data_IF_682123730627
#
_entry.id   IF_682123730627
#
_cell.length_a   1.000
_cell.length_b   1.000
_cell.length_c   1.000
_cell.angle_alpha   90.00
_cell.angle_beta   90.00
_cell.angle_gamma   90.00
#
_symmetry.space_group_name_H-M   'P 1'
#
loop_
_entity.id
_entity.type
_entity.pdbx_description
1 polymer ?
#
# COMPACT_ATOMS: atom_id res chain seq x y z
N UNK A 1 -7.45 38.46 -48.88
CA UNK A 1 -8.20 38.09 -47.80
C UNK A 1 -7.35 36.63 -47.30
N UNK A 2 -7.12 37.25 -46.05
CA UNK A 2 -6.24 36.20 -45.31
C UNK A 2 -6.85 35.34 -44.47
N UNK A 3 -7.24 34.05 -44.50
CA UNK A 3 -7.90 33.58 -43.67
C UNK A 3 -7.15 32.46 -42.38
N UNK A 4 -7.22 33.43 -41.42
CA UNK A 4 -6.25 32.96 -39.95
C UNK A 4 -7.19 31.93 -39.62
N UNK A 5 -6.48 30.78 -39.83
CA UNK A 5 -6.84 29.57 -38.91
C UNK A 5 -6.41 29.44 -37.45
N UNK A 6 -7.26 29.95 -36.97
CA UNK A 6 -7.08 29.19 -35.65
C UNK A 6 -6.94 28.01 -35.05
N UNK A 7 -5.99 27.26 -34.84
CA UNK A 7 -6.09 26.30 -34.21
C UNK A 7 -6.27 26.20 -32.95
N UNK A 8 -7.42 26.29 -32.53
CA UNK A 8 -8.17 25.87 -31.20
C UNK A 8 -7.15 24.63 -30.49
N UNK A 9 -6.68 25.06 -29.71
CA UNK A 9 -6.19 23.96 -28.75
C UNK A 9 -7.02 23.19 -27.97
N UNK A 10 -7.29 22.12 -28.26
CA UNK A 10 -8.35 21.07 -27.84
C UNK A 10 -8.35 21.49 -25.68
N UNK A 11 -9.36 21.46 -25.37
CA UNK A 11 -9.67 21.64 -23.59
C UNK A 11 -8.96 20.48 -23.07
N UNK A 12 -9.44 19.31 -23.36
CA UNK A 12 -8.99 17.74 -22.94
C UNK A 12 -7.63 17.20 -22.43
N UNK A 13 -6.43 18.12 -23.07
CA UNK A 13 -5.19 17.42 -22.44
C UNK A 13 -5.04 18.58 -21.20
N UNK A 14 -5.45 19.85 -20.55
CA UNK A 14 -5.72 20.21 -19.57
C UNK A 14 -6.22 19.30 -18.34
N UNK A 15 -7.20 18.97 -18.82
CA UNK A 15 -8.30 18.21 -17.44
C UNK A 15 -7.21 16.83 -16.84
N UNK A 16 -6.59 16.34 -17.77
CA UNK A 16 -5.75 14.85 -17.49
C UNK A 16 -5.22 14.77 -16.81
N UNK A 17 -4.06 15.65 -16.33
CA UNK A 17 -3.02 16.26 -15.29
C UNK A 17 -3.38 16.39 -13.79
N UNK A 18 -4.03 17.20 -13.91
CA UNK A 18 -4.80 17.68 -12.57
C UNK A 18 -5.18 16.06 -12.00
N UNK A 19 -6.07 15.77 -12.49
CA UNK A 19 -6.54 14.65 -11.98
C UNK A 19 -5.87 12.92 -11.55
N UNK A 20 -4.98 13.02 -12.22
CA UNK A 20 -3.40 12.25 -11.61
C UNK A 20 -2.67 12.36 -10.95
N UNK A 21 -2.17 13.79 -10.93
CA UNK A 21 -1.73 14.42 -9.51
C UNK A 21 -2.49 14.03 -8.29
N UNK A 22 -3.53 14.35 -8.39
CA UNK A 22 -4.75 13.99 -7.20
C UNK A 22 -4.80 12.62 -6.69
N UNK A 23 -5.15 11.82 -8.02
CA UNK A 23 -4.46 10.55 -7.55
C UNK A 23 -3.26 9.93 -6.70
N UNK A 24 -2.43 10.38 -7.39
CA UNK A 24 -0.92 10.16 -6.72
C UNK A 24 -0.71 10.00 -5.16
N UNK A 25 -1.45 11.65 -5.13
CA UNK A 25 -0.96 12.05 -3.76
C UNK A 25 -1.89 11.65 -2.88
N UNK A 26 -3.34 11.15 -3.20
CA UNK A 26 -4.57 10.25 -2.41
C UNK A 26 -4.02 9.13 -2.04
N UNK A 27 -3.43 8.31 -2.91
CA UNK A 27 -2.04 6.90 -2.90
C UNK A 27 -1.25 7.17 -2.03
N UNK A 28 -0.11 8.35 -2.21
CA UNK A 28 1.00 8.35 -1.17
C UNK A 28 0.10 8.88 0.76
N UNK A 29 -1.02 9.60 0.84
CA UNK A 29 -1.05 9.88 1.20
C UNK A 29 -1.98 8.33 2.17
N UNK A 30 -2.68 7.74 1.66
CA UNK A 30 -3.73 6.68 2.18
C UNK A 30 -2.47 5.60 2.25
N UNK A 31 -1.87 5.20 1.82
CA UNK A 31 -0.57 4.21 1.92
C UNK A 31 -0.11 4.75 3.23
N UNK A 32 0.69 5.89 3.33
CA UNK A 32 1.61 6.41 4.65
C UNK A 32 0.37 6.11 5.83
N UNK A 33 -0.76 6.91 6.04
CA UNK A 33 -2.18 6.61 6.82
C UNK A 33 -2.22 5.62 7.58
N UNK A 34 -2.37 4.31 6.55
CA UNK A 34 -2.62 2.91 6.56
C UNK A 34 -1.42 1.72 7.27
N UNK A 35 0.30 2.42 6.56
CA UNK A 35 1.33 1.81 7.22
C UNK A 35 1.55 2.48 8.69
N UNK A 36 1.15 4.02 8.92
CA UNK A 36 1.28 4.12 10.05
C UNK A 36 0.83 3.52 11.46
N UNK A 37 -0.72 3.43 11.23
CA UNK A 37 -2.05 2.88 12.22
C UNK A 37 -1.08 1.51 11.96
N UNK A 38 -0.72 1.04 10.85
CA UNK A 38 -0.69 -1.01 11.26
C UNK A 38 0.74 -0.95 12.45
N UNK A 39 1.48 0.10 11.92
CA UNK A 39 2.95 -0.09 12.35
C UNK A 39 2.76 0.10 14.32
N UNK A 40 2.07 1.13 14.57
CA UNK A 40 1.29 1.08 16.03
C UNK A 40 0.66 -0.17 16.59
N UNK A 41 -0.63 -0.71 15.73
CA UNK A 41 -1.19 -1.79 16.26
C UNK A 41 0.40 -3.05 16.29
N UNK A 42 1.18 -2.96 15.57
CA UNK A 42 1.91 -4.24 15.02
C UNK A 42 3.01 -4.31 16.89
N UNK A 43 3.42 -2.70 16.47
CA UNK A 43 4.02 -2.61 18.16
C UNK A 43 3.96 -3.13 19.15
N UNK A 44 2.51 -2.42 19.70
CA UNK A 44 1.57 -2.57 20.37
C UNK A 44 1.19 -3.74 20.90
N UNK A 45 1.07 -4.65 20.19
CA UNK A 45 0.95 -6.61 19.82
C UNK A 45 1.98 -7.13 20.43
N UNK A 46 2.98 -6.61 19.52
CA UNK A 46 4.50 -7.42 20.06
C UNK A 46 5.10 -6.98 21.39
N UNK A 47 5.26 -5.53 21.93
CA UNK A 47 5.39 -5.54 23.50
C UNK A 47 4.25 -6.44 24.40
N UNK A 48 2.97 -6.40 24.00
CA UNK A 48 2.01 -6.85 24.74
C UNK A 48 2.63 -8.47 25.05
N UNK A 49 3.11 -8.80 23.61
CA UNK A 49 3.45 -10.14 23.66
C UNK A 49 5.14 -10.60 24.31
N UNK A 50 5.59 -9.65 25.13
CA UNK A 50 6.83 -9.54 25.42
C UNK A 50 7.91 -9.00 24.60
N UNK A 51 7.78 -8.73 23.21
CA UNK A 51 8.54 -9.09 21.74
C UNK A 51 9.38 -7.46 21.76
N UNK A 52 10.42 -7.26 21.29
CA UNK A 52 10.61 -6.06 20.79
C UNK A 52 10.08 -5.36 19.90
N UNK A 53 9.38 -3.67 20.05
CA UNK A 53 8.53 -3.14 19.35
C UNK A 53 8.82 -3.17 17.81
N UNK A 54 10.09 -3.39 17.57
CA UNK A 54 10.81 -3.04 16.30
C UNK A 54 11.12 -4.42 15.27
N UNK A 55 10.89 -5.74 16.32
CA UNK A 55 10.78 -6.82 15.42
C UNK A 55 10.21 -7.35 14.61
N UNK A 56 9.12 -6.57 14.28
CA UNK A 56 8.37 -6.78 13.02
C UNK A 56 9.35 -6.13 11.54
N UNK A 57 9.56 -4.76 11.71
CA UNK A 57 10.83 -4.47 10.62
C UNK A 57 12.28 -5.03 11.03
N UNK A 58 12.60 -5.64 11.82
CA UNK A 58 13.97 -6.46 11.25
C UNK A 58 13.46 -7.65 10.53
N UNK A 59 12.39 -8.28 10.96
CA UNK A 59 12.20 -9.29 10.04
C UNK A 59 11.94 -8.89 8.88
N UNK A 60 11.41 -8.04 8.33
CA UNK A 60 10.62 -7.31 6.86
C UNK A 60 12.46 -6.67 6.33
N UNK A 61 13.35 -6.26 7.28
CA UNK A 61 14.56 -6.22 6.55
C UNK A 61 15.56 -7.07 6.30
N UNK A 62 15.16 -7.94 7.02
CA UNK A 62 15.91 -9.66 7.02
C UNK A 62 15.50 -10.19 5.86
N UNK A 63 14.17 -10.40 5.48
CA UNK A 63 13.56 -10.63 4.60
C UNK A 63 13.83 -10.29 3.34
N UNK A 64 14.25 -8.81 3.27
CA UNK A 64 14.64 -8.13 1.79
C UNK A 64 16.21 -9.02 1.73
N UNK A 65 16.87 -8.42 2.66
CA UNK A 65 18.30 -8.98 2.50
C UNK A 65 18.36 -9.87 2.11
N UNK A 66 17.36 -11.08 2.73
CA UNK A 66 17.70 -12.73 1.83
C UNK A 66 16.73 -13.17 0.59
N UNK A 67 16.00 -12.48 0.39
CA UNK A 67 15.52 -11.86 -1.12
C UNK A 67 16.64 -11.37 -2.08
N UNK A 68 17.41 -10.64 -1.63
CA UNK A 68 18.63 -10.06 -2.94
C UNK A 68 19.79 -10.50 -2.86
N UNK A 69 19.92 -11.19 -1.92
CA UNK A 69 21.12 -12.45 -1.80
C UNK A 69 20.66 -13.44 -2.98
N UNK A 70 19.58 -13.66 -3.46
CA UNK A 70 19.07 -14.88 -4.36
C UNK A 70 19.99 -14.22 -6.22
N UNK A 71 20.21 -12.92 -5.68
CA UNK A 71 20.12 -12.00 -7.27
C UNK A 71 22.19 -12.01 -6.76
N UNK A 72 22.85 -12.16 -5.78
CA UNK A 72 24.12 -11.82 -5.85
C UNK A 72 24.64 -10.56 -5.27
N UNK A 73 23.37 -9.89 -4.54
CA UNK A 73 23.20 -8.48 -3.88
C UNK A 73 23.32 -8.56 -2.39
N UNK A 74 24.25 -8.22 -1.93
CA UNK A 74 24.58 -8.10 -0.19
C UNK A 74 24.05 -6.68 0.24
N UNK A 75 22.84 -6.87 0.71
CA UNK A 75 22.53 -5.61 1.36
C UNK A 75 22.09 -6.21 2.77
N UNK A 76 22.22 -4.75 3.78
CA UNK A 76 21.71 -4.92 5.45
C UNK A 76 20.52 -5.63 5.23
N UNK A 77 20.36 -6.03 6.63
CA UNK A 77 18.97 -6.66 6.88
C UNK A 77 19.01 -5.53 8.59
N UNK A 78 17.92 -6.15 9.26
CA UNK A 78 17.93 -5.36 10.54
C UNK A 78 16.49 -4.72 10.32
N UNK A 79 16.73 -3.39 11.11
CA UNK A 79 15.33 -2.31 11.61
C UNK A 79 15.90 -1.43 11.25
N UNK A 80 16.41 -0.65 10.45
CA UNK A 80 17.05 0.35 9.76
C UNK A 80 16.21 -0.09 8.18
N UNK A 81 16.54 -0.86 7.57
CA UNK A 81 16.59 -1.18 6.25
C UNK A 81 15.01 -1.76 6.46
N UNK A 82 14.53 -2.87 7.10
CA UNK A 82 13.65 -2.91 7.23
C UNK A 82 11.75 -2.05 7.19
N UNK A 83 12.37 -1.04 8.21
CA UNK A 83 11.93 0.46 8.41
C UNK A 83 11.42 1.55 6.33
N UNK A 84 12.76 1.59 6.01
CA UNK A 84 12.63 2.21 5.04
C UNK A 84 11.69 1.24 3.73
N UNK A 85 11.88 -0.49 3.57
CA UNK A 85 11.62 -1.38 2.54
C UNK A 85 10.06 -1.26 2.97
N UNK A 86 9.29 -0.97 4.23
CA UNK A 86 8.30 -0.84 4.89
C UNK A 86 7.08 0.14 4.33
N UNK A 87 8.15 0.86 4.42
CA UNK A 87 6.97 2.35 4.08
C UNK A 87 6.72 2.58 2.67
N UNK A 88 8.52 2.25 1.74
CA UNK A 88 7.89 2.43 0.26
C UNK A 88 7.72 1.52 -0.39
N UNK A 89 7.22 0.12 0.47
CA UNK A 89 6.15 -0.91 0.02
C UNK A 89 4.56 0.17 0.38
N UNK A 90 4.26 0.54 1.27
CA UNK A 90 2.95 0.67 1.69
C UNK A 90 2.51 1.80 0.88
N UNK A 91 3.71 3.05 0.84
CA UNK A 91 3.49 3.78 -0.38
C UNK A 91 3.79 3.45 -1.61
N UNK A 92 4.02 2.78 -2.19
CA UNK A 92 3.59 2.23 -3.41
C UNK A 92 2.92 1.77 -3.45
N UNK A 93 2.06 0.90 -3.16
CA UNK A 93 1.16 -0.01 -2.68
C UNK A 93 -0.28 0.65 -2.69
N UNK A 94 -0.17 2.03 -2.06
CA UNK A 94 -0.99 3.09 -1.80
C UNK A 94 -1.66 3.64 -3.10
N UNK A 95 -0.44 3.79 -3.79
CA UNK A 95 -0.51 4.51 -4.96
C UNK A 95 -0.95 3.41 -5.95
N UNK A 96 -0.59 2.25 -6.44
CA UNK A 96 -0.83 1.31 -7.29
C UNK A 96 -2.52 1.30 -6.84
N UNK A 97 -3.08 0.62 -5.20
CA UNK A 97 -4.16 0.64 -5.63
C UNK A 97 -5.28 1.96 -6.00
N UNK A 98 -5.21 2.88 -5.98
CA UNK A 98 -5.58 4.48 -6.40
C UNK A 98 -5.49 4.34 -7.85
N UNK A 99 -4.62 4.19 -8.44
CA UNK A 99 -4.49 3.41 -10.09
C UNK A 99 -5.36 2.45 -10.17
N UNK A 100 -5.29 1.82 -10.16
CA UNK A 100 -6.57 0.39 -10.53
C UNK A 100 -7.76 0.45 -10.10
N UNK A 101 -8.26 1.71 -8.84
CA UNK A 101 -9.83 1.96 -8.86
C UNK A 101 -10.66 2.58 -9.31
N UNK A 102 -8.93 3.92 -10.23
CA UNK A 102 -9.52 5.02 -11.00
C UNK A 102 -9.31 4.62 -12.39
N UNK A 103 -8.41 3.78 -12.93
CA UNK A 103 -8.80 2.92 -14.23
C UNK A 103 -8.99 2.61 -14.35
N UNK A 104 -9.64 1.30 -13.65
CA UNK A 104 -10.61 -0.16 -14.58
C UNK A 104 -12.04 0.34 -13.78
N UNK A 105 -13.32 0.21 -14.72
CA UNK A 105 -14.57 0.41 -14.05
C UNK A 105 -14.69 -0.59 -13.22
N UNK A 106 -14.57 -1.74 -12.90
CA UNK A 106 -15.44 -2.71 -12.93
C UNK A 106 -14.49 -2.53 -10.98
N UNK A 107 -13.55 -1.86 -10.44
CA UNK A 107 -12.52 -1.72 -9.46
C UNK A 107 -13.82 -0.27 -8.80
N UNK A 108 -14.25 0.45 -9.64
CA UNK A 108 -14.60 1.72 -8.95
C UNK A 108 -15.18 1.72 -7.68
N UNK A 109 -14.76 2.73 -6.97
CA UNK A 109 -15.23 2.51 -5.62
C UNK A 109 -16.79 3.30 -5.89
N UNK A 110 -17.88 2.75 -5.62
CA UNK A 110 -19.21 3.05 -5.43
C UNK A 110 -19.79 3.40 -4.02
N UNK A 111 -18.79 2.54 -3.00
CA UNK A 111 -19.54 2.78 -1.72
C UNK A 111 -17.84 2.05 -0.62
N UNK A 112 -17.93 3.39 0.57
CA UNK A 112 -16.87 2.73 1.63
C UNK A 112 -17.18 1.32 1.69
N UNK A 113 -18.08 0.52 1.83
CA UNK A 113 -18.18 -0.65 1.92
C UNK A 113 -17.31 -1.88 0.68
N UNK A 114 -17.82 -1.18 -0.43
CA UNK A 114 -16.50 -1.71 -1.85
C UNK A 114 -15.25 -1.34 -1.93
N UNK A 115 -15.14 -0.13 -1.23
CA UNK A 115 -13.36 0.50 -1.08
C UNK A 115 -12.98 -0.73 0.13
N UNK A 116 -13.24 -0.87 1.30
CA UNK A 116 -12.98 -1.60 2.34
C UNK A 116 -12.75 -3.48 1.74
N UNK A 117 -13.93 -3.83 1.16
CA UNK A 117 -13.84 -4.90 0.31
C UNK A 117 -12.50 -5.40 -0.54
N UNK A 118 -12.74 -4.18 -1.39
CA UNK A 118 -11.27 -4.28 -2.16
C UNK A 118 -10.12 -3.81 -1.82
N UNK A 119 -10.00 -3.05 -1.13
CA UNK A 119 -8.73 -2.88 -0.05
C UNK A 119 -7.88 -3.95 0.59
N UNK A 120 -8.71 -5.06 1.44
CA UNK A 120 -8.17 -6.11 1.97
C UNK A 120 -8.12 -7.51 0.91
N UNK A 121 -9.42 -7.22 0.05
CA UNK A 121 -8.83 -8.47 -1.09
C UNK A 121 -7.61 -7.94 -1.62
N UNK A 122 -6.89 -6.81 -2.40
CA UNK A 122 -5.96 -6.28 -2.81
C UNK A 122 -4.91 -6.39 -2.18
N UNK A 123 -4.82 -6.16 -0.58
CA UNK A 123 -3.54 -6.13 0.26
C UNK A 123 -3.20 -7.87 0.68
N UNK A 124 -4.46 -8.38 0.76
CA UNK A 124 -4.26 -9.82 0.82
C UNK A 124 -3.20 -10.31 -0.55
N UNK A 125 -3.93 -10.10 -1.42
CA UNK A 125 -3.34 -10.73 -2.71
C UNK A 125 -1.81 -10.22 -2.86
N UNK A 126 -1.58 -9.15 -2.58
CA UNK A 126 -0.47 -8.30 -2.84
C UNK A 126 0.85 -9.01 -1.88
N UNK A 127 0.32 -9.49 -0.05
CA UNK A 127 1.09 -9.75 0.37
C UNK A 127 1.79 -11.41 -0.06
N UNK A 128 1.09 -11.91 -0.91
CA UNK A 128 1.43 -13.38 -1.27
C UNK A 128 2.77 -13.73 -1.35
N UNK A 129 3.69 -12.92 -2.19
CA UNK A 129 5.09 -12.91 -2.21
C UNK A 129 5.50 -12.82 -0.97
N UNK A 130 5.35 -11.90 -0.17
CA UNK A 130 6.05 -12.00 1.09
C UNK A 130 5.64 -13.03 1.81
N UNK A 131 4.53 -13.57 2.14
CA UNK A 131 3.94 -14.35 2.91
C UNK A 131 4.53 -15.45 2.91
N UNK A 132 5.29 -16.32 1.40
CA UNK A 132 6.48 -16.98 1.05
C UNK A 132 7.14 -16.88 1.10
N UNK A 133 7.81 -15.78 1.26
CA UNK A 133 9.43 -15.48 1.30
C UNK A 133 9.79 -15.49 2.96
N UNK A 134 9.09 -14.78 3.86
CA UNK A 134 9.25 -14.42 4.67
C UNK A 134 9.54 -15.79 5.54
N UNK A 135 9.59 -17.28 5.97
CA UNK A 135 9.42 -18.28 6.88
C UNK A 135 10.31 -18.98 5.83
N UNK A 136 10.57 -18.64 4.71
CA UNK A 136 11.93 -19.00 4.12
C UNK A 136 13.14 -18.35 4.27
N UNK A 137 13.29 -17.14 4.41
CA UNK A 137 14.57 -16.39 5.15
C UNK A 137 14.82 -16.07 6.35
N UNK A 138 13.58 -16.45 6.88
CA UNK A 138 13.74 -16.51 8.80
C UNK A 138 14.04 -17.46 9.22
N UNK A 139 13.75 -18.72 8.77
CA UNK A 139 14.36 -20.02 8.63
C UNK A 139 13.19 -20.56 9.95
N UNK A 140 12.36 -19.90 9.91
CA UNK A 140 11.27 -20.57 11.35
C UNK A 140 10.94 -21.86 11.24
N UNK A 141 10.61 -22.57 12.23
CA UNK A 141 10.06 -23.79 12.71
C UNK A 141 8.29 -23.58 11.61
N UNK A 142 8.15 -24.66 11.77
CA UNK A 142 6.61 -24.94 11.29
C UNK A 142 5.50 -24.00 12.10
N UNK A 143 5.54 -24.79 13.31
CA UNK A 143 4.23 -23.69 14.30
C UNK A 143 4.67 -22.19 14.37
N UNK A 144 5.80 -21.68 14.44
CA UNK A 144 6.14 -20.17 14.33
C UNK A 144 5.44 -19.43 13.18
N UNK A 145 6.08 -20.49 12.07
CA UNK A 145 5.38 -19.99 10.68
C UNK A 145 3.91 -19.88 10.56
N UNK A 146 3.16 -20.59 11.09
CA UNK A 146 1.92 -20.76 11.24
C UNK A 146 1.20 -19.41 12.18
N UNK A 147 2.10 -19.03 12.88
CA UNK A 147 1.25 -18.25 13.72
C UNK A 147 1.78 -16.74 13.07
N UNK A 148 3.07 -16.43 12.21
CA UNK A 148 3.37 -15.65 11.77
C UNK A 148 2.87 -14.88 10.25
N UNK A 149 2.32 -16.54 10.09
CA UNK A 149 1.33 -15.94 9.08
C UNK A 149 -0.26 -15.86 9.21
N UNK A 150 -0.78 -16.29 10.35
CA UNK A 150 -1.76 -15.36 10.88
C UNK A 150 -1.93 -14.04 11.02
N UNK A 151 -0.68 -14.18 11.89
CA UNK A 151 -0.34 -12.32 12.44
C UNK A 151 -0.20 -11.17 11.12
N UNK A 152 0.47 -11.46 10.29
CA UNK A 152 0.74 -11.15 8.97
C UNK A 152 -0.83 -10.82 8.29
N UNK A 153 -1.04 -12.27 7.82
CA UNK A 153 -2.61 -12.18 7.21
C UNK A 153 -4.05 -11.06 8.07
N UNK A 154 -3.59 -11.18 9.81
CA UNK A 154 -4.73 -9.93 9.71
C UNK A 154 -3.89 -8.39 10.11
N UNK A 155 -2.78 -8.19 10.36
CA UNK A 155 -2.38 -7.22 9.80
C UNK A 155 -2.52 -6.10 8.77
N UNK A 156 -2.27 -7.01 7.47
CA UNK A 156 -2.62 -6.72 5.99
C UNK A 156 -3.91 -6.38 5.83
N UNK A 157 -5.36 -7.48 6.47
CA UNK A 157 -6.31 -6.97 6.06
C UNK A 157 -6.82 -5.76 6.85
N UNK A 158 -6.07 -5.39 8.33
CA UNK A 158 -6.38 -3.94 8.74
C UNK A 158 -5.63 -3.18 7.70
N UNK A 159 -4.94 -3.11 7.65
CA UNK A 159 -4.27 -2.14 6.58
C UNK A 159 -5.18 -2.03 5.00
N UNK A 160 -5.78 -3.01 4.65
CA UNK A 160 -5.92 -2.97 3.25
C UNK A 160 -7.80 -2.18 3.90
N UNK A 161 -8.27 -2.64 5.19
CA UNK A 161 -9.55 -1.66 5.21
C UNK A 161 -9.06 -0.13 5.57
N UNK A 162 -8.03 0.27 6.23
CA UNK A 162 -7.65 1.56 6.73
C UNK A 162 -7.60 2.25 4.76
N UNK A 163 -6.83 1.67 4.01
CA UNK A 163 -6.55 1.83 2.86
C UNK A 163 -8.02 2.48 1.95
N UNK A 164 -8.53 1.37 1.73
CA UNK A 164 -9.97 1.41 1.62
C UNK A 164 -10.56 2.33 1.89
N UNK A 165 -10.71 2.60 3.03
CA UNK A 165 -11.88 3.54 3.67
C UNK A 165 -11.11 4.93 3.26
N UNK A 166 -9.90 5.18 3.18
CA UNK A 166 -9.27 6.70 3.21
C UNK A 166 -9.31 7.16 1.87
N UNK A 167 -8.79 5.79 0.41
CA UNK A 167 -9.51 6.07 -0.47
C UNK A 167 -10.89 6.47 -0.87
N UNK A 168 -11.61 5.84 -0.21
CA UNK A 168 -13.26 5.97 -0.71
C UNK A 168 -13.55 7.25 -0.39
N UNK A 169 -13.12 7.78 1.15
CA UNK A 169 -13.49 9.25 1.57
C UNK A 169 -13.09 10.30 0.43
N UNK A 170 -11.76 9.82 0.04
CA UNK A 170 -11.27 11.27 -0.42
C UNK A 170 -11.26 11.24 -2.00
N UNK A 171 -11.63 9.99 -2.59
CA UNK A 171 -12.57 10.47 -4.06
C UNK A 171 -13.88 10.84 -4.12
N UNK A 172 -14.67 10.66 -2.67
CA UNK A 172 -15.70 11.71 -2.83
C UNK A 172 -15.71 12.93 -2.62
N UNK A 173 -14.92 13.37 -1.58
CA UNK A 173 -14.60 14.71 -1.29
C UNK A 173 -14.13 15.14 -2.52
N UNK A 174 -13.37 14.90 -3.61
CA UNK A 174 -12.66 15.50 -4.66
C UNK A 174 -13.89 15.62 -5.45
N UNK A 175 -15.08 14.89 -5.74
CA UNK A 175 -16.07 14.85 -6.75
C UNK A 175 -17.09 16.05 -6.34
N UNK A 176 -17.34 16.28 -4.72
CA UNK A 176 -18.05 17.31 -4.36
C UNK A 176 -17.85 18.35 -4.50
N UNK A 177 -16.53 18.86 -4.14
CA UNK A 177 -15.37 19.90 -4.65
C UNK A 177 -15.24 20.64 -6.20
N UNK A 178 -15.90 19.20 -7.20
CA UNK A 178 -16.18 19.84 -8.54
C UNK A 178 -17.38 20.15 -9.11
N UNK A 179 -18.03 20.08 -8.07
CA UNK A 179 -19.76 20.46 -8.53
C UNK A 179 -20.34 21.60 -7.95
N UNK A 180 -19.38 22.01 -6.52
CA UNK A 180 -19.66 23.55 -6.50
C UNK A 180 -19.19 24.67 -6.69
#
# INVERSE_FOLDING_TARGET
>A
MEEKLQHGAHPKDAAGSGARVNGLVLGLIAGLVATIVVDLIMMGVLLFRGKPADAGFAAIGDTAAGFFSLFGVDVAGGVPPGLVWHYLIGLAFGVIFVAAVTRFDALRLTSTKKGVGLGILYTEVMSIPMLVQVPIFLKQTAPDTSELLVFFLIMHAIWGLLLGVVVSYGLRSEKATRQG
#
